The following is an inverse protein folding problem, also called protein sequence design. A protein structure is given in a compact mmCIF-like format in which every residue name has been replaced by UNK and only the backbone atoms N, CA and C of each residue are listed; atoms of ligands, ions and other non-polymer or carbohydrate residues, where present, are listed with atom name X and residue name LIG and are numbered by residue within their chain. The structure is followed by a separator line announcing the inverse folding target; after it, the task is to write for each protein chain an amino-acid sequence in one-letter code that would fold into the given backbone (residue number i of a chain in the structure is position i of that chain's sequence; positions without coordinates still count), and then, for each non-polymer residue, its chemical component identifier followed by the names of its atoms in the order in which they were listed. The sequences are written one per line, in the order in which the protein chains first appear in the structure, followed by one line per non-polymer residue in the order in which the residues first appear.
data_IF_462925405342
#
_entry.id   IF_462925405342
#
_cell.length_a   1.000
_cell.length_b   1.000
_cell.length_c   1.000
_cell.angle_alpha   90.00
_cell.angle_beta   90.00
_cell.angle_gamma   90.00
#
_symmetry.space_group_name_H-M   'P 1'
#
loop_
_entity.id
_entity.type
_entity.pdbx_description
1 polymer ?
#
# COMPACT_ATOMS: atom_id res chain seq x y z
N UNK A 1 3.07 7.30 26.46
CA UNK A 1 3.36 8.10 27.54
C UNK A 1 3.56 9.49 27.28
N UNK A 2 4.30 9.27 26.23
CA UNK A 2 4.18 11.26 25.93
C UNK A 2 3.35 12.28 25.27
N UNK A 3 2.22 11.22 24.50
CA UNK A 3 1.12 12.16 24.67
C UNK A 3 0.16 12.18 25.85
N UNK A 4 0.07 12.03 27.02
CA UNK A 4 -0.78 11.97 28.35
C UNK A 4 -0.66 13.65 28.90
N UNK A 5 0.07 14.34 28.54
CA UNK A 5 0.10 15.85 28.42
C UNK A 5 -1.47 16.45 29.18
N UNK A 6 -1.65 16.96 30.14
CA UNK A 6 -2.93 17.61 30.91
C UNK A 6 -3.89 15.91 30.95
N UNK A 7 -3.82 14.62 31.02
CA UNK A 7 -4.71 13.83 31.28
C UNK A 7 -5.14 13.49 32.35
N UNK A 8 -4.27 13.46 33.50
CA UNK A 8 -4.57 13.95 34.75
C UNK A 8 -5.32 14.97 35.71
N UNK A 9 -5.35 16.12 34.51
CA UNK A 9 -6.62 17.36 35.23
C UNK A 9 -7.62 16.82 34.59
N UNK A 10 -7.31 16.30 33.19
CA UNK A 10 -9.00 15.68 32.62
C UNK A 10 -9.39 14.71 33.39
N UNK A 11 -9.17 13.68 34.25
CA UNK A 11 -9.47 12.57 35.05
C UNK A 11 -9.76 13.14 36.30
N UNK A 12 -9.43 14.17 36.58
CA UNK A 12 -9.43 15.24 38.17
C UNK A 12 -10.93 16.21 38.22
N UNK A 13 -10.99 16.33 36.84
CA UNK A 13 -12.31 17.15 36.28
C UNK A 13 -13.26 16.47 35.92
N UNK A 14 -13.16 15.14 35.52
CA UNK A 14 -14.13 13.61 35.58
C UNK A 14 -14.75 13.49 36.34
N UNK A 15 -13.69 13.23 37.58
CA UNK A 15 -14.28 12.99 38.94
C UNK A 15 -15.18 13.82 39.62
N UNK A 16 -15.08 14.86 39.25
CA UNK A 16 -15.44 15.89 40.17
C UNK A 16 -17.12 16.37 39.03
N UNK A 17 -17.05 16.19 37.87
CA UNK A 17 -18.15 16.46 36.85
C UNK A 17 -19.41 15.79 37.38
N UNK A 18 -20.57 16.77 37.72
CA UNK A 18 -21.69 16.65 38.38
C UNK A 18 -22.62 15.39 36.89
N UNK A 19 -22.63 15.70 35.90
CA UNK A 19 -23.09 15.15 35.03
C UNK A 19 -22.63 14.07 34.72
N UNK A 20 -21.62 13.84 34.76
CA UNK A 20 -20.82 12.16 34.57
C UNK A 20 -21.79 11.27 35.89
N UNK A 21 -21.64 12.37 37.35
CA UNK A 21 -21.85 11.53 38.52
C UNK A 21 -23.26 11.21 38.59
N UNK A 22 -23.76 11.70 37.51
CA UNK A 22 -25.81 11.67 37.37
C UNK A 22 -25.80 10.82 36.57
N UNK A 23 -25.32 9.79 35.85
CA UNK A 23 -25.59 8.77 34.59
C UNK A 23 -25.99 7.56 35.58
N UNK A 24 -27.03 7.47 35.39
CA UNK A 24 -26.89 5.66 36.40
C UNK A 24 -27.28 4.83 35.25
N UNK A 25 -27.48 4.93 34.12
CA UNK A 25 -26.96 3.61 33.04
C UNK A 25 -25.49 3.38 32.47
N UNK A 26 -25.19 2.09 33.07
CA UNK A 26 -24.07 2.17 32.66
C UNK A 26 -23.19 2.16 31.44
N UNK A 27 -24.22 1.55 30.45
CA UNK A 27 -24.15 1.61 29.15
C UNK A 27 -23.66 3.44 28.42
N UNK A 28 -24.38 4.49 29.41
CA UNK A 28 -24.01 5.47 29.07
C UNK A 28 -22.70 6.42 29.52
N UNK A 29 -22.88 5.81 30.63
CA UNK A 29 -21.57 6.55 31.41
C UNK A 29 -20.18 5.37 30.41
N UNK A 30 -20.57 4.33 30.44
CA UNK A 30 -19.30 3.81 29.41
C UNK A 30 -19.29 4.92 28.01
N UNK A 31 -20.36 5.11 27.30
CA UNK A 31 -20.05 5.89 25.92
C UNK A 31 -19.64 7.58 26.31
N UNK A 32 -20.00 7.89 27.13
CA UNK A 32 -19.28 9.01 27.85
C UNK A 32 -18.05 9.35 27.93
N UNK A 33 -17.72 8.33 28.85
CA UNK A 33 -16.11 8.11 29.34
C UNK A 33 -15.49 7.97 28.09
N UNK A 34 -15.82 7.26 27.19
CA UNK A 34 -15.19 6.65 25.78
C UNK A 34 -15.28 7.97 24.89
N UNK A 35 -16.15 8.75 24.71
CA UNK A 35 -16.13 10.07 23.88
C UNK A 35 -15.13 11.14 24.75
N UNK A 36 -14.97 11.11 25.64
CA UNK A 36 -13.97 12.07 26.42
C UNK A 36 -12.65 11.69 26.67
N UNK A 37 -12.19 10.63 26.51
CA UNK A 37 -10.82 9.61 26.53
C UNK A 37 -10.51 9.85 25.27
N UNK A 38 -11.00 9.71 23.93
CA UNK A 38 -11.14 9.61 22.77
C UNK A 38 -11.06 11.33 21.86
N UNK A 39 -11.34 11.92 22.38
CA UNK A 39 -11.30 13.45 22.32
C UNK A 39 -10.12 14.04 22.73
N UNK A 40 -10.08 13.60 23.91
CA UNK A 40 -8.61 14.10 24.52
C UNK A 40 -7.16 13.63 24.52
N UNK A 41 -7.45 12.77 23.92
CA UNK A 41 -6.39 12.03 23.54
C UNK A 41 -5.97 11.87 21.61
N UNK A 42 -7.17 12.07 20.99
CA UNK A 42 -7.35 11.82 19.89
C UNK A 42 -6.77 10.23 19.05
N UNK A 43 -6.51 9.51 20.10
CA UNK A 43 -7.08 8.46 19.57
C UNK A 43 -8.18 7.28 19.78
N UNK A 44 -8.91 7.08 18.84
CA UNK A 44 -10.40 6.35 18.41
C UNK A 44 -10.16 4.72 19.13
N UNK A 45 -8.53 3.91 19.36
CA UNK A 45 -8.59 3.04 19.91
C UNK A 45 -9.11 2.92 21.13
N UNK A 46 -8.67 4.07 22.05
CA UNK A 46 -9.35 3.87 23.28
C UNK A 46 -10.78 3.75 23.40
N UNK A 47 -10.77 2.49 23.92
CA UNK A 47 -12.63 2.22 24.12
C UNK A 47 -12.77 2.25 25.40
N UNK A 48 -13.99 2.29 26.20
CA UNK A 48 -14.68 2.09 27.22
C UNK A 48 -15.96 1.50 27.19
N UNK A 49 -16.16 0.12 27.68
CA UNK A 49 -17.70 -0.80 27.58
C UNK A 49 -17.97 -1.22 28.39
N UNK A 50 -19.30 -1.33 28.94
CA UNK A 50 -19.92 -2.11 29.64
C UNK A 50 -20.56 -3.81 29.49
N UNK A 51 -19.70 -4.87 30.08
CA UNK A 51 -20.45 -6.32 29.53
C UNK A 51 -20.76 -6.59 30.74
N UNK A 52 -21.90 -6.54 30.87
CA UNK A 52 -22.51 -7.65 32.41
C UNK A 52 -22.67 -8.96 32.29
N UNK A 53 -22.59 -9.43 31.09
CA UNK A 53 -21.94 -11.17 30.79
C UNK A 53 -21.43 -12.39 31.96
N UNK A 54 -22.40 -13.01 32.19
CA UNK A 54 -21.88 -13.90 33.51
C UNK A 54 -20.06 -14.06 33.43
N UNK A 55 -19.69 -14.56 34.82
CA UNK A 55 -18.65 -14.90 35.24
C UNK A 55 -18.16 -16.39 34.01
N UNK A 56 -17.66 -16.48 32.80
CA UNK A 56 -17.21 -16.99 32.36
C UNK A 56 -15.52 -16.08 31.95
N UNK A 57 -14.67 -16.25 33.12
CA UNK A 57 -13.40 -16.20 32.83
C UNK A 57 -13.33 -16.39 31.79
N UNK A 58 -12.67 -15.10 30.48
CA UNK A 58 -12.02 -15.30 29.13
C UNK A 58 -11.83 -16.79 29.26
N UNK A 59 -12.44 -17.50 28.43
CA UNK A 59 -12.01 -19.08 28.10
C UNK A 59 -10.46 -19.07 26.87
N UNK A 60 -9.54 -18.64 28.31
CA UNK A 60 -8.41 -18.26 27.58
C UNK A 60 -8.57 -19.44 26.23
N UNK A 61 -8.56 -18.85 24.97
CA UNK A 61 -8.26 -19.58 23.86
C UNK A 61 -7.20 -20.36 24.28
N UNK A 62 -6.94 -21.92 24.24
CA UNK A 62 -5.78 -22.91 24.43
C UNK A 62 -4.48 -21.97 24.34
N UNK A 63 -3.54 -21.74 24.84
CA UNK A 63 -2.40 -21.22 24.75
C UNK A 63 -1.85 -22.08 23.60
N UNK A 64 -1.14 -21.07 21.85
CA UNK A 64 -1.20 -21.77 21.06
C UNK A 64 0.07 -23.24 21.28
N UNK A 65 0.44 -23.28 22.42
CA UNK A 65 1.73 -24.01 22.93
C UNK A 65 0.92 -25.60 23.16
N UNK A 66 -0.53 -25.42 23.56
CA UNK A 66 -1.37 -26.64 24.00
C UNK A 66 -1.99 -27.02 22.92
N UNK A 67 -1.80 -26.72 21.46
CA UNK A 67 -2.35 -27.48 20.45
C UNK A 67 -1.76 -28.59 19.85
N UNK A 68 -2.47 -29.57 19.71
CA UNK A 68 -1.57 -30.58 18.85
C UNK A 68 -1.13 -30.18 17.39
N UNK A 69 -0.26 -30.82 16.57
CA UNK A 69 0.13 -30.28 15.33
C UNK A 69 -0.98 -30.69 14.50
N UNK A 70 -1.82 -31.27 14.31
CA UNK A 70 -3.37 -31.22 13.52
C UNK A 70 -4.31 -30.53 13.78
N UNK A 71 -4.63 -29.70 14.78
CA UNK A 71 -5.10 -28.67 15.35
C UNK A 71 -4.34 -27.17 14.59
N UNK A 72 -3.00 -27.23 15.06
CA UNK A 72 -2.16 -26.00 14.34
C UNK A 72 -2.52 -26.27 12.56
N UNK A 73 -2.24 -26.98 11.95
CA UNK A 73 -2.02 -27.17 10.67
C UNK A 73 -3.41 -27.24 10.04
N UNK A 74 -4.66 -27.62 10.90
CA UNK A 74 -5.99 -27.33 10.65
C UNK A 74 -6.28 -25.49 10.35
N UNK A 75 -5.47 -24.70 11.40
CA UNK A 75 -6.40 -23.32 11.46
C UNK A 75 -5.23 -22.75 11.09
N UNK A 76 -3.92 -23.19 10.35
CA UNK A 76 -3.11 -22.86 9.16
C UNK A 76 -3.84 -23.08 7.72
N UNK A 77 -4.19 -24.36 7.64
CA UNK A 77 -5.41 -24.54 6.42
C UNK A 77 -6.51 -23.58 6.11
N UNK A 78 -7.05 -23.09 7.16
CA UNK A 78 -8.15 -22.36 7.51
C UNK A 78 -7.90 -20.70 7.08
N UNK A 79 -6.56 -20.63 7.42
CA UNK A 79 -5.74 -18.58 7.83
C UNK A 79 -5.57 -18.51 6.11
N UNK A 80 -4.89 -19.65 5.70
CA UNK A 80 -3.57 -19.77 4.44
C UNK A 80 -4.03 -20.31 3.16
N UNK A 81 -4.47 -19.22 2.04
CA UNK A 81 -4.51 -20.67 1.13
C UNK A 81 -3.68 -20.18 -0.19
N UNK A 82 -2.94 -20.89 -0.73
CA UNK A 82 -2.16 -20.54 -1.88
C UNK A 82 -2.64 -21.04 -2.97
N UNK A 83 -2.42 -20.40 -4.42
CA UNK A 83 -2.66 -21.24 -6.19
C UNK A 83 -1.46 -20.34 -6.66
N UNK A 84 -1.56 -20.99 -7.92
CA UNK A 84 -0.92 -20.40 -8.95
C UNK A 84 -1.93 -19.92 -9.95
N UNK A 85 -1.87 -18.74 -10.39
CA UNK A 85 -2.76 -18.02 -11.43
C UNK A 85 -2.64 -17.89 -12.73
N UNK A 86 -3.46 -17.73 -13.46
CA UNK A 86 -2.51 -17.87 -15.25
C UNK A 86 -1.72 -16.51 -15.27
N UNK A 87 -0.76 -17.05 -16.10
CA UNK A 87 0.08 -16.50 -16.33
C UNK A 87 1.51 -16.46 -15.61
N UNK A 88 1.38 -17.66 -14.92
CA UNK A 88 2.44 -18.04 -13.63
C UNK A 88 2.54 -17.03 -12.97
N UNK A 89 1.38 -16.54 -11.88
CA UNK A 89 1.48 -16.09 -10.83
C UNK A 89 1.49 -16.56 -9.71
N UNK A 90 2.12 -16.56 -8.77
CA UNK A 90 1.69 -16.81 -7.39
C UNK A 90 0.53 -16.01 -6.71
N UNK A 91 -0.67 -16.90 -6.22
CA UNK A 91 -1.44 -15.78 -5.32
C UNK A 91 -1.25 -16.38 -3.84
N UNK A 92 -1.05 -15.81 -2.88
CA UNK A 92 -0.78 -16.10 -1.40
C UNK A 92 -2.16 -15.01 -0.91
N UNK A 93 -3.35 -15.77 0.01
CA UNK A 93 -3.94 -15.30 1.03
C UNK A 93 -3.46 -15.55 2.43
N UNK A 94 -3.64 -14.81 2.86
CA UNK A 94 -3.62 -14.87 5.20
C UNK A 94 -4.56 -14.18 5.12
N UNK A 95 -5.26 -14.70 5.94
CA UNK A 95 -6.73 -14.01 6.93
C UNK A 95 -5.25 -13.89 8.76
N UNK A 96 -4.93 -14.34 8.84
CA UNK A 96 -4.00 -14.31 10.01
C UNK A 96 -2.66 -14.57 10.19
N UNK A 97 -1.91 -14.13 10.61
CA UNK A 97 -0.65 -13.91 10.43
C UNK A 97 0.16 -14.99 12.17
N UNK A 98 1.06 -16.51 11.73
CA UNK A 98 1.18 -17.43 11.99
C UNK A 98 2.35 -16.70 13.06
N UNK A 99 2.91 -16.63 14.30
CA UNK A 99 3.70 -16.42 15.12
C UNK A 99 4.77 -17.43 15.35
N UNK A 100 5.68 -17.26 15.88
CA UNK A 100 7.16 -17.72 15.81
C UNK A 100 6.89 -19.09 16.65
N UNK A 101 5.80 -19.47 17.10
CA UNK A 101 5.19 -20.83 17.71
C UNK A 101 4.75 -21.53 16.81
N UNK A 102 3.84 -21.14 15.81
CA UNK A 102 3.57 -22.08 15.18
C UNK A 102 4.83 -22.26 14.19
N UNK A 103 5.15 -21.52 13.56
CA UNK A 103 6.49 -21.51 12.13
C UNK A 103 7.82 -22.66 12.92
N UNK A 104 7.78 -22.09 14.08
CA UNK A 104 8.85 -23.11 14.98
C UNK A 104 8.56 -25.01 14.80
N UNK A 105 7.14 -25.17 14.62
CA UNK A 105 7.04 -26.71 14.60
C UNK A 105 6.21 -27.25 13.35
N UNK A 106 5.55 -26.13 12.25
CA UNK A 106 5.41 -26.51 10.88
C UNK A 106 6.05 -25.70 9.88
N UNK A 107 7.05 -24.86 9.92
CA UNK A 107 7.90 -24.13 9.23
C UNK A 107 8.48 -25.18 7.88
N UNK A 108 8.89 -26.30 7.98
CA UNK A 108 9.24 -26.96 7.46
C UNK A 108 7.85 -27.62 6.30
N UNK A 109 7.05 -27.47 6.97
CA UNK A 109 5.93 -27.99 6.14
C UNK A 109 5.39 -27.14 4.80
N UNK A 110 5.24 -25.73 5.87
CA UNK A 110 4.97 -24.19 4.77
C UNK A 110 5.81 -24.08 3.75
N UNK A 111 7.06 -24.43 3.76
CA UNK A 111 8.19 -24.47 2.99
C UNK A 111 7.61 -25.47 1.87
N UNK A 112 7.85 -26.92 2.43
CA UNK A 112 7.20 -28.12 1.09
C UNK A 112 6.16 -28.04 0.84
N UNK A 113 5.16 -27.37 1.21
CA UNK A 113 3.61 -27.51 0.30
C UNK A 113 3.15 -25.93 0.18
N UNK A 114 3.60 -24.85 0.34
CA UNK A 114 3.67 -23.85 -0.07
C UNK A 114 4.54 -22.55 -0.70
N UNK A 115 6.01 -22.89 0.18
CA UNK A 115 6.89 -21.86 -0.66
C UNK A 115 7.68 -22.37 -1.55
N UNK A 116 8.03 -23.62 -1.51
CA UNK A 116 8.53 -24.40 -2.85
C UNK A 116 7.49 -24.67 -4.12
N UNK A 117 6.02 -24.12 -3.77
CA UNK A 117 5.68 -23.60 -5.27
C UNK A 117 5.32 -22.25 -5.88
N UNK A 118 5.30 -21.11 -4.90
CA UNK A 118 5.15 -20.05 -4.88
C UNK A 118 6.73 -19.71 -5.09
N UNK A 119 7.96 -20.41 -5.06
CA UNK A 119 9.14 -19.76 -5.62
C UNK A 119 9.37 -19.93 -6.78
N UNK A 120 8.72 -20.78 -7.97
CA UNK A 120 8.98 -21.18 -9.13
C UNK A 120 8.13 -19.73 -10.68
N UNK A 121 7.06 -19.14 -9.56
CA UNK A 121 6.47 -18.47 -10.28
C UNK A 121 7.12 -17.03 -10.54
N UNK A 122 6.15 -16.43 -11.62
CA UNK A 122 6.88 -15.03 -12.40
C UNK A 122 6.91 -13.86 -11.75
N UNK A 123 5.92 -13.95 -10.93
CA UNK A 123 5.29 -12.78 -9.86
C UNK A 123 4.12 -13.19 -8.43
N UNK A 124 4.46 -12.76 -7.50
CA UNK A 124 3.58 -13.23 -6.55
C UNK A 124 2.39 -11.88 -6.02
N UNK A 125 1.53 -12.46 -5.62
CA UNK A 125 0.02 -11.39 -4.84
C UNK A 125 -0.14 -11.79 -3.69
N UNK A 126 0.30 -11.36 -2.53
CA UNK A 126 0.12 -11.46 -0.92
C UNK A 126 -1.03 -10.45 -0.86
N UNK A 127 -2.16 -11.22 -0.95
CA UNK A 127 -3.55 -11.10 -0.17
C UNK A 127 -3.97 -10.79 0.89
N UNK A 128 -4.10 -9.52 1.47
CA UNK A 128 -4.01 -9.29 3.26
C UNK A 128 -5.34 -8.69 3.11
N UNK A 129 -6.53 -8.50 2.13
CA UNK A 129 -7.75 -7.80 2.41
C UNK A 129 -8.27 -8.11 3.23
N UNK A 130 -8.38 -9.89 4.14
CA UNK A 130 -9.27 -10.41 5.51
C UNK A 130 -8.37 -10.40 5.93
N UNK A 131 -6.99 -10.41 6.60
CA UNK A 131 -6.07 -10.23 7.47
C UNK A 131 -6.22 -9.17 8.42
N UNK A 132 -6.86 -9.57 9.47
CA UNK A 132 -7.55 -8.91 10.82
C UNK A 132 -7.19 -9.21 12.02
N UNK A 133 -5.95 -10.01 11.82
CA UNK A 133 -5.21 -10.60 13.04
C UNK A 133 -3.72 -11.25 13.07
N UNK A 134 -3.06 -11.40 14.21
CA UNK A 134 -1.82 -12.22 13.69
C UNK A 134 -1.24 -12.00 14.53
N UNK A 135 0.38 -12.74 14.86
CA UNK A 135 1.28 -12.48 15.94
C UNK A 135 2.21 -11.96 15.39
N UNK A 136 3.11 -10.60 16.07
CA UNK A 136 3.95 -10.14 15.74
C UNK A 136 5.16 -10.48 15.52
N UNK A 137 5.48 -11.51 15.94
CA UNK A 137 6.60 -12.85 16.13
C UNK A 137 6.73 -13.31 14.53
N UNK A 138 5.60 -13.47 13.56
CA UNK A 138 5.79 -13.78 12.48
C UNK A 138 5.66 -12.81 11.17
N UNK A 139 5.99 -11.86 11.52
CA UNK A 139 6.71 -10.43 10.88
C UNK A 139 8.22 -10.47 10.28
N UNK A 140 9.05 -11.01 10.98
CA UNK A 140 10.34 -11.37 10.43
C UNK A 140 10.39 -12.26 9.17
N UNK A 141 9.38 -13.29 9.33
CA UNK A 141 9.34 -14.66 8.17
C UNK A 141 8.77 -14.52 7.27
N UNK A 142 8.04 -13.55 7.22
CA UNK A 142 7.36 -13.33 6.23
C UNK A 142 7.98 -12.10 4.76
N UNK A 143 8.82 -11.34 5.58
CA UNK A 143 9.82 -10.09 5.01
C UNK A 143 11.05 -10.61 5.03
N UNK A 144 11.09 -11.77 4.91
CA UNK A 144 12.58 -12.47 4.74
C UNK A 144 12.62 -13.10 3.61
N UNK A 145 11.11 -13.85 3.39
CA UNK A 145 10.95 -14.80 2.10
C UNK A 145 10.92 -13.30 1.34
N UNK A 146 10.43 -12.53 1.26
CA UNK A 146 10.44 -11.05 0.03
C UNK A 146 11.70 -10.54 0.20
N UNK A 147 12.23 -10.26 1.33
CA UNK A 147 13.65 -9.55 1.47
C UNK A 147 14.70 -10.61 0.55
N UNK A 148 15.07 -10.32 -0.63
CA UNK A 148 15.79 -11.01 -1.46
C UNK A 148 17.36 -11.27 -1.12
N UNK A 149 17.97 -10.36 -0.11
CA UNK A 149 19.15 -10.49 0.12
C UNK A 149 19.19 -11.06 1.41
N UNK A 150 20.63 -11.56 1.52
CA UNK A 150 21.44 -12.26 2.41
C UNK A 150 21.63 -11.12 3.77
N UNK A 151 21.45 -9.84 3.43
CA UNK A 151 21.43 -8.67 4.31
C UNK A 151 20.75 -8.42 5.72
N UNK A 152 21.12 -8.87 6.69
CA UNK A 152 19.95 -8.96 7.53
C UNK A 152 19.41 -7.29 8.09
N UNK A 153 18.50 -6.69 7.78
CA UNK A 153 17.86 -5.47 8.16
C UNK A 153 16.74 -5.11 8.84
N UNK A 154 16.97 -3.75 9.82
CA UNK A 154 16.06 -3.68 10.62
C UNK A 154 14.78 -3.19 9.71
N UNK A 155 13.50 -4.12 10.17
CA UNK A 155 12.72 -3.18 9.34
C UNK A 155 11.70 -2.55 10.24
N UNK A 156 11.60 -2.71 11.59
CA UNK A 156 10.84 -2.28 12.80
C UNK A 156 10.90 -2.54 14.07
N UNK A 157 10.77 -1.07 15.20
CA UNK A 157 10.74 -1.14 16.28
C UNK A 157 9.55 -1.09 16.92
N UNK A 158 9.16 -2.08 17.86
CA UNK A 158 7.82 -2.07 18.34
C UNK A 158 8.64 -2.01 20.37
N UNK A 159 7.38 -1.19 20.64
CA UNK A 159 7.55 -0.72 21.68
C UNK A 159 6.23 -1.04 22.47
N UNK A 160 6.37 -1.80 23.80
CA UNK A 160 5.52 -2.42 24.39
C UNK A 160 5.40 -1.68 26.08
N UNK A 161 4.63 -1.18 26.29
CA UNK A 161 4.02 -0.40 27.49
C UNK A 161 3.95 -1.49 28.36
N UNK A 162 3.38 -2.37 28.67
CA UNK A 162 2.91 -3.11 29.91
C UNK A 162 4.56 -3.35 30.23
N UNK A 163 5.30 -3.99 29.50
CA UNK A 163 6.63 -4.52 30.20
C UNK A 163 7.75 -3.65 30.07
N UNK A 164 7.39 -2.33 29.36
CA UNK A 164 8.20 -1.52 28.96
C UNK A 164 9.58 -1.43 28.76
N UNK A 165 9.19 -2.47 27.19
CA UNK A 165 10.54 -2.91 26.99
C UNK A 165 10.39 -2.48 24.99
N UNK A 166 11.53 -1.91 24.57
CA UNK A 166 11.50 -2.25 22.79
C UNK A 166 12.03 -3.68 22.39
N UNK A 167 11.00 -3.81 20.99
CA UNK A 167 12.04 -5.15 20.36
C UNK A 167 12.18 -4.92 18.80
N UNK A 168 13.28 -4.81 18.83
CA UNK A 168 13.54 -4.73 17.22
C UNK A 168 13.54 -6.21 16.31
N UNK A 169 12.61 -5.47 15.17
CA UNK A 169 12.43 -6.74 14.33
C UNK A 169 13.37 -6.56 12.76
N UNK A 170 13.84 -7.56 12.85
CA UNK A 170 15.14 -8.20 11.86
C UNK A 170 14.81 -8.70 11.36
N UNK A 171 15.00 -9.28 9.70
CA UNK A 171 14.68 -9.95 8.95
C UNK A 171 15.73 -10.87 9.17
N UNK A 172 15.66 -12.02 8.77
CA UNK A 172 16.18 -13.53 9.44
C UNK A 172 17.64 -13.44 8.42
N UNK A 173 18.76 -14.01 9.04
CA UNK A 173 19.91 -13.65 8.05
C UNK A 173 19.39 -15.78 7.38
N UNK A 174 19.00 -16.39 7.51
CA UNK A 174 18.52 -17.16 6.83
C UNK A 174 16.88 -17.82 6.87
N UNK A 175 16.36 -18.26 5.79
CA UNK A 175 14.95 -18.90 5.47
C UNK A 175 15.02 -20.31 5.59
N UNK A 176 14.44 -21.11 5.63
CA UNK A 176 14.17 -22.76 5.31
C UNK A 176 14.01 -22.66 4.17
N UNK A 177 14.27 -22.91 2.94
CA UNK A 177 14.39 -22.72 2.05
C UNK A 177 14.98 -21.72 0.87
N UNK A 178 14.16 -21.36 0.14
CA UNK A 178 14.57 -20.23 -0.85
C UNK A 178 13.74 -19.01 -0.36
N UNK A 179 14.65 -17.38 -1.21
CA UNK A 179 14.10 -16.53 -0.76
C UNK A 179 13.43 -15.91 -1.84
N UNK A 180 12.14 -15.40 -2.55
CA UNK A 180 11.85 -14.40 -3.38
C UNK A 180 12.49 -13.85 -4.26
N UNK A 181 12.73 -14.14 -5.31
CA UNK A 181 14.16 -13.24 -6.12
C UNK A 181 13.49 -12.04 -6.26
N UNK A 182 14.26 -10.66 -6.51
CA UNK A 182 14.65 -9.78 -6.24
C UNK A 182 13.82 -9.02 -7.54
N UNK A 183 14.27 -9.97 -8.17
CA UNK A 183 13.97 -9.98 -10.12
C UNK A 183 11.99 -9.99 -10.11
N UNK A 184 11.29 -10.60 -9.41
CA UNK A 184 9.94 -11.16 -9.39
C UNK A 184 9.16 -10.28 -8.96
N UNK A 185 8.33 -9.57 -8.96
CA UNK A 185 7.41 -8.47 -8.97
C UNK A 185 6.31 -9.19 -7.56
N UNK A 186 6.52 -8.13 -6.74
CA UNK A 186 5.47 -8.30 -5.72
C UNK A 186 4.03 -7.65 -5.44
N UNK A 187 3.21 -8.06 -5.62
CA UNK A 187 1.58 -7.17 -5.06
C UNK A 187 1.39 -7.11 -3.76
N UNK A 188 0.96 -6.56 -2.65
CA UNK A 188 0.11 -6.47 -1.77
C UNK A 188 -1.17 -6.16 -2.02
N UNK A 189 -2.04 -6.84 -1.48
CA UNK A 189 -3.68 -6.41 -1.97
C UNK A 189 -4.22 -6.15 0.06
N UNK A 190 -4.63 -4.95 0.05
CA UNK A 190 -5.20 -4.40 1.31
C UNK A 190 -6.84 -4.13 1.23
N UNK A 191 -7.50 -3.51 2.62
CA UNK A 191 -8.67 -3.61 2.11
C UNK A 191 -8.91 -2.86 3.79
N UNK A 192 -10.20 -1.82 3.69
CA UNK A 192 -10.62 -0.91 5.02
C UNK A 192 -10.40 -2.18 6.02
N UNK A 193 -10.80 -3.40 5.81
CA UNK A 193 -10.39 -4.77 7.13
C UNK A 193 -9.01 -4.88 7.25
N UNK A 194 -7.86 -4.35 6.76
CA UNK A 194 -6.73 -4.88 6.74
C UNK A 194 -6.00 -3.94 7.89
N UNK A 195 -5.91 -5.22 9.24
CA UNK A 195 -5.46 -4.47 10.43
C UNK A 195 -4.18 -4.91 11.41
N UNK A 196 -3.57 -4.27 11.80
CA UNK A 196 -3.04 -4.63 12.83
C UNK A 196 -1.33 -5.12 12.35
N UNK A 197 -1.03 -6.40 12.36
CA UNK A 197 0.47 -7.10 11.86
C UNK A 197 0.25 -7.09 10.61
N UNK A 198 -0.58 -7.27 9.49
CA UNK A 198 -0.91 -7.19 8.33
C UNK A 198 -0.73 -5.53 7.94
N UNK A 199 -1.31 -4.78 8.14
CA UNK A 199 -0.94 -3.57 8.11
C UNK A 199 0.75 -3.16 8.11
N UNK A 200 1.38 -3.56 9.33
CA UNK A 200 2.93 -3.43 9.41
C UNK A 200 3.61 -4.43 7.96
N UNK A 201 3.06 -5.34 7.31
CA UNK A 201 3.77 -5.89 7.03
C UNK A 201 3.77 -5.25 5.34
N UNK A 202 2.59 -4.56 5.06
CA UNK A 202 2.01 -4.23 4.12
C UNK A 202 2.72 -2.54 3.59
N UNK A 203 3.29 -1.70 5.46
CA UNK A 203 4.08 -0.79 5.44
C UNK A 203 5.39 -0.82 5.26
N UNK A 204 5.94 -2.15 5.86
CA UNK A 204 7.72 -2.33 5.51
C UNK A 204 8.04 -2.70 3.91
N UNK A 205 6.96 -3.52 3.76
CA UNK A 205 7.17 -4.15 2.32
C UNK A 205 7.07 -3.12 1.01
N UNK A 206 6.23 -2.13 1.24
CA UNK A 206 6.32 -0.75 0.51
C UNK A 206 7.80 0.16 1.17
N UNK A 207 8.10 0.27 1.86
CA UNK A 207 8.71 1.31 2.82
C UNK A 207 10.12 0.59 2.03
N UNK A 208 10.37 -0.64 2.08
CA UNK A 208 11.22 -1.37 1.10
C UNK A 208 11.74 -0.87 -0.22
N UNK A 209 10.15 -0.47 -0.37
CA UNK A 209 10.52 -0.89 -2.51
C UNK A 209 10.23 -1.96 -2.74
N UNK A 210 9.87 -3.32 -2.01
CA UNK A 210 9.39 -4.95 -2.32
C UNK A 210 8.43 -4.84 -3.24
N UNK A 211 7.22 -4.11 -2.73
CA UNK A 211 6.30 -4.59 -3.31
C UNK A 211 5.35 -3.25 -3.23
N UNK A 212 4.24 -3.48 -4.33
CA UNK A 212 3.19 -2.25 -4.88
C UNK A 212 1.94 -2.49 -4.08
N UNK A 213 1.13 -1.66 -3.49
CA UNK A 213 0.38 -1.84 -2.35
C UNK A 213 -1.00 -1.46 -3.57
N UNK A 214 -1.68 -2.19 -3.53
CA UNK A 214 -2.97 -2.33 -4.43
C UNK A 214 -4.66 -2.45 -3.56
N UNK A 215 -4.68 -1.51 -3.45
CA UNK A 215 -6.77 -1.48 -3.11
C UNK A 215 -7.26 -1.12 -2.44
N UNK A 216 -7.81 -0.64 -1.12
CA UNK A 216 -7.95 0.32 0.01
C UNK A 216 -6.98 0.68 0.97
N UNK A 217 -7.12 1.80 1.99
CA UNK A 217 -6.53 2.06 2.76
C UNK A 217 -7.09 1.32 3.72
N UNK A 218 -6.03 0.75 4.77
CA UNK A 218 -5.97 -0.13 5.66
C UNK A 218 -6.85 0.68 6.93
N UNK A 219 -6.70 -0.24 7.95
CA UNK A 219 -8.08 0.35 9.25
C UNK A 219 -7.16 1.15 10.23
N UNK A 220 -5.88 1.42 9.90
CA UNK A 220 -5.24 2.43 11.12
C UNK A 220 -5.13 2.00 12.50
N UNK A 221 -5.17 0.40 12.74
CA UNK A 221 -5.68 0.01 14.25
C UNK A 221 -4.21 0.19 14.81
N UNK A 222 -3.91 -0.75 15.75
CA UNK A 222 -2.57 -1.38 16.48
C UNK A 222 -2.13 -2.35 16.44
N UNK A 223 -1.31 -2.86 16.49
CA UNK A 223 0.19 -3.91 16.87
C UNK A 223 -0.71 -4.95 18.03
N UNK A 224 -0.94 -4.64 19.28
CA UNK A 224 -1.82 -5.00 20.38
C UNK A 224 -2.45 -4.19 20.83
N UNK A 225 -3.92 -5.05 21.27
CA UNK A 225 -5.35 -4.57 21.89
C UNK A 225 -5.47 -4.99 23.33
N UNK A 226 -4.84 -4.83 24.15
CA UNK A 226 -5.25 -5.34 25.57
C UNK A 226 -6.93 -4.97 25.63
N UNK A 227 -7.65 -5.86 26.37
CA UNK A 227 -9.02 -5.24 26.91
C UNK A 227 -9.01 -5.65 28.25
N UNK A 228 -8.41 -4.70 29.55
CA UNK A 228 -8.78 -4.97 30.48
C UNK A 228 -10.05 -4.30 31.32
N UNK A 229 -10.17 -5.31 32.47
CA UNK A 229 -11.15 -5.47 33.59
C UNK A 229 -11.36 -4.18 34.29
N UNK A 230 -12.04 -3.17 34.52
CA UNK A 230 -11.77 -1.89 35.89
C UNK A 230 -12.32 -2.70 36.93
N UNK A 231 -11.10 -3.49 37.57
CA UNK A 231 -11.28 -3.52 39.27
C UNK A 231 -12.23 -5.17 39.13
N UNK A 232 -13.27 -4.85 39.65
CA UNK A 232 -14.43 -5.68 40.06
C UNK A 232 -15.61 -5.46 39.33
N UNK A 233 -15.71 -4.26 38.87
CA UNK A 233 -16.92 -3.96 38.17
C UNK A 233 -17.23 -4.93 36.37
N UNK A 234 -18.19 -4.25 35.68
CA UNK A 234 -18.60 -4.95 34.88
C UNK A 234 -18.28 -4.01 33.50
N UNK A 235 -17.13 -2.96 33.79
CA UNK A 235 -16.97 -2.12 32.57
C UNK A 235 -15.04 -2.93 32.27
N UNK A 236 -14.99 -2.20 31.06
CA UNK A 236 -13.62 -2.64 30.54
C UNK A 236 -13.14 -1.62 29.85
N UNK A 237 -11.53 -1.79 29.78
CA UNK A 237 -10.93 -0.65 28.84
C UNK A 237 -10.12 -1.61 27.97
N UNK A 238 -10.26 -1.37 26.70
CA UNK A 238 -9.86 -1.46 25.72
C UNK A 238 -8.64 -0.48 25.18
N UNK A 239 -7.33 -1.09 25.21
CA UNK A 239 -6.38 -0.04 24.83
C UNK A 239 -5.12 -0.33 24.25
N UNK A 240 -4.34 0.18 23.03
CA UNK A 240 -3.39 -0.04 22.29
C UNK A 240 -2.39 -0.16 23.41
N UNK A 241 -1.44 -1.70 23.70
CA UNK A 241 -0.36 -1.84 24.24
C UNK A 241 0.95 -1.53 23.87
N UNK A 242 0.92 -1.76 22.57
CA UNK A 242 2.10 -1.70 21.54
C UNK A 242 1.49 -1.16 20.50
N UNK A 243 2.77 -0.15 20.30
CA UNK A 243 3.08 0.48 19.08
C UNK A 243 4.22 0.02 18.44
N UNK A 244 4.49 0.18 16.68
CA UNK A 244 5.08 0.28 15.72
C UNK A 244 6.21 1.55 16.04
N UNK A 245 7.62 1.85 16.10
CA UNK A 245 8.10 3.17 16.04
C UNK A 245 8.67 3.63 14.22
N UNK A 246 8.69 2.31 13.90
CA UNK A 246 9.77 2.51 12.52
C UNK A 246 11.33 1.97 12.29
N UNK A 247 11.58 1.75 11.43
CA UNK A 247 12.92 1.29 11.55
C UNK A 247 14.00 2.16 12.15
N UNK A 248 13.70 3.60 12.42
CA UNK A 248 14.52 4.11 12.94
C UNK A 248 14.29 4.71 14.34
N UNK A 249 13.29 4.02 15.09
CA UNK A 249 13.17 3.83 16.03
C UNK A 249 12.31 5.63 16.79
N UNK A 250 12.58 6.12 15.65
CA UNK A 250 12.24 7.83 16.45
C UNK A 250 10.78 8.23 15.97
N UNK A 251 10.02 7.23 15.77
CA UNK A 251 8.09 7.52 15.91
C UNK A 251 7.88 8.99 15.11
N UNK A 252 8.51 8.93 13.74
CA UNK A 252 8.06 9.15 12.69
C UNK A 252 7.06 8.46 12.13
N UNK A 253 5.79 9.31 11.73
CA UNK A 253 4.66 9.02 10.92
C UNK A 253 4.76 7.18 10.65
N UNK A 254 4.22 6.68 12.00
CA UNK A 254 4.01 5.13 11.32
C UNK A 254 2.63 5.04 10.66
N UNK A 255 2.10 3.11 10.46
CA UNK A 255 0.97 3.36 9.55
C UNK A 255 -0.17 3.50 10.72
N UNK A 256 0.32 3.43 12.03
CA UNK A 256 -0.66 3.70 13.37
C UNK A 256 -1.74 4.72 13.21
N UNK A 257 -3.06 4.37 13.42
CA UNK A 257 -3.79 5.06 13.57
C UNK A 257 -4.55 5.63 12.12
N UNK A 258 -3.58 6.34 11.17
CA UNK A 258 -4.37 6.26 9.98
C UNK A 258 -4.21 5.22 9.13
N UNK A 259 -3.33 4.17 8.98
CA UNK A 259 -3.34 2.71 7.99
C UNK A 259 -2.48 3.23 6.94
N UNK A 260 -2.30 1.90 6.11
CA UNK A 260 -1.20 2.22 5.21
C UNK A 260 -2.07 2.68 3.69
N UNK A 261 -1.38 4.04 3.11
CA UNK A 261 -2.19 4.22 2.47
C UNK A 261 -1.85 3.40 0.88
N UNK A 262 -2.51 2.89 -0.09
CA UNK A 262 -2.06 1.91 -0.99
C UNK A 262 -1.24 2.56 -2.15
N UNK A 263 -0.15 2.35 -3.07
CA UNK A 263 0.40 2.78 -3.81
C UNK A 263 -0.57 3.48 -4.98
N UNK A 264 -1.61 2.27 -5.12
CA UNK A 264 -3.05 2.48 -6.24
C UNK A 264 -3.90 2.06 -5.65
N UNK A 265 -4.87 3.11 -5.42
CA UNK A 265 -6.19 3.58 -4.84
C UNK A 265 -7.42 2.42 -5.46
N UNK A 266 -7.85 1.73 -4.93
CA UNK A 266 -9.09 0.67 -5.60
C UNK A 266 -9.73 0.12 -4.83
N UNK A 267 -11.40 -0.33 -4.55
CA UNK A 267 -12.12 -0.83 -4.39
C UNK A 267 -11.16 -2.41 -3.95
N UNK A 268 -11.96 -2.71 -2.85
CA UNK A 268 -10.80 -4.15 -2.36
C UNK A 268 -11.05 -5.37 -3.21
N UNK A 269 -12.24 -5.29 -3.70
CA UNK A 269 -12.91 -6.09 -4.57
C UNK A 269 -12.25 -6.07 -6.35
N UNK A 270 -11.86 -5.11 -6.33
CA UNK A 270 -10.68 -4.67 -8.09
C UNK A 270 -9.51 -4.77 -7.45
N UNK A 271 -9.12 -4.96 -6.65
CA UNK A 271 -7.69 -5.35 -6.27
C UNK A 271 -6.76 -5.75 -6.69
N UNK A 272 -7.16 -7.19 -6.95
CA UNK A 272 -6.73 -8.74 -7.59
C UNK A 272 -6.63 -8.07 -8.92
N UNK A 273 -7.62 -7.79 -10.01
CA UNK A 273 -7.69 -7.53 -11.30
C UNK A 273 -6.98 -6.31 -11.81
N UNK A 274 -7.06 -5.12 -10.70
CA UNK A 274 -5.62 -4.40 -10.76
C UNK A 274 -4.48 -4.60 -10.63
N UNK A 275 -3.91 -5.88 -9.68
CA UNK A 275 -2.59 -6.40 -9.47
C UNK A 275 -2.21 -6.99 -11.04
N UNK A 276 -3.14 -7.68 -11.03
CA UNK A 276 -3.22 -8.95 -12.37
C UNK A 276 -2.62 -7.90 -13.82
N UNK A 277 -2.89 -6.39 -13.90
CA UNK A 277 -3.17 -5.96 -15.06
C UNK A 277 -1.50 -5.31 -14.68
N UNK A 278 -1.24 -4.79 -13.40
CA UNK A 278 0.38 -3.87 -12.81
C UNK A 278 1.30 -4.99 -13.41
N UNK A 279 0.84 -6.50 -13.55
CA UNK A 279 1.74 -7.53 -13.09
C UNK A 279 2.66 -7.87 -14.72
N UNK A 280 0.94 -7.31 -15.57
CA UNK A 280 1.10 -7.90 -17.21
C UNK A 280 1.68 -6.92 -17.80
N UNK A 281 1.73 -5.42 -17.52
CA UNK A 281 2.29 -4.28 -18.25
C UNK A 281 3.85 -4.69 -17.46
N UNK A 282 4.29 -4.82 -16.32
CA UNK A 282 6.00 -4.81 -15.96
C UNK A 282 6.69 -5.85 -16.48
N UNK A 283 5.40 -7.35 -16.97
CA UNK A 283 6.24 -8.31 -17.84
C UNK A 283 6.78 -7.99 -19.05
N UNK A 284 5.84 -6.94 -19.76
CA UNK A 284 5.88 -6.98 -20.96
C UNK A 284 7.45 -5.67 -21.15
N UNK A 285 7.15 -4.97 -20.25
CA UNK A 285 7.68 -3.92 -20.24
C UNK A 285 9.48 -4.19 -20.34
N UNK A 286 10.70 -5.02 -20.06
CA UNK A 286 12.00 -4.86 -20.75
C UNK A 286 11.49 -5.05 -22.45
N UNK A 287 10.22 -6.11 -23.11
CA UNK A 287 10.25 -5.80 -24.02
C UNK A 287 9.81 -4.68 -24.92
N UNK A 288 8.96 -4.04 -24.19
CA UNK A 288 8.75 -2.60 -24.70
C UNK A 288 10.06 -1.36 -24.56
N UNK A 289 10.50 -1.34 -23.51
CA UNK A 289 12.22 -0.03 -23.85
C UNK A 289 12.71 -0.72 -24.94
N UNK A 290 13.31 -2.15 -25.13
CA UNK A 290 13.89 -2.96 -26.31
C UNK A 290 13.48 -1.93 -27.39
N UNK A 291 12.21 -2.16 -27.89
CA UNK A 291 11.92 -2.04 -29.17
C UNK A 291 11.83 -0.60 -29.19
N UNK A 292 11.73 0.31 -28.05
CA UNK A 292 11.91 1.87 -27.70
C UNK A 292 13.13 2.15 -27.94
N UNK A 293 13.89 1.07 -27.81
CA UNK A 293 15.43 1.69 -28.33
C UNK A 293 16.01 1.63 -29.24
N UNK A 294 15.75 0.45 -29.76
CA UNK A 294 15.52 0.48 -31.13
C UNK A 294 14.96 1.40 -32.40
N UNK A 295 14.03 1.65 -31.99
CA UNK A 295 13.29 2.57 -32.69
C UNK A 295 13.72 3.93 -32.36
N UNK A 296 14.41 4.56 -31.24
CA UNK A 296 15.11 5.64 -31.48
C UNK A 296 16.55 5.68 -32.15
N UNK A 297 17.17 4.75 -31.88
CA UNK A 297 18.59 4.07 -33.14
C UNK A 297 18.46 4.12 -34.73
N UNK A 298 16.89 3.85 -35.25
CA UNK A 298 16.66 3.45 -36.20
C UNK A 298 15.70 4.91 -37.13
N UNK A 299 15.08 5.62 -36.18
CA UNK A 299 14.47 6.19 -36.72
C UNK A 299 14.68 7.90 -36.31
N UNK A 300 15.42 7.89 -34.72
CA UNK A 300 15.74 9.49 -34.65
C UNK A 300 16.51 10.35 -34.94
N UNK A 301 15.91 11.32 -35.57
CA UNK A 301 16.48 11.75 -36.75
C UNK A 301 17.99 13.25 -35.69
N UNK A 302 17.53 13.59 -34.87
CA UNK A 302 18.49 14.27 -33.56
C UNK A 302 19.41 13.42 -33.04
N UNK A 303 20.55 12.72 -34.03
CA UNK A 303 21.55 11.92 -33.94
C UNK A 303 22.37 11.83 -32.93
N UNK A 304 22.49 12.89 -32.73
CA UNK A 304 23.39 12.91 -31.32
C UNK A 304 22.88 12.59 -29.98
N UNK A 305 21.95 13.27 -29.89
CA UNK A 305 20.82 12.78 -28.91
C UNK A 305 20.48 11.22 -28.46
N UNK A 306 20.66 10.66 -29.24
CA UNK A 306 20.54 8.76 -29.22
C UNK A 306 21.24 8.53 -28.54
N UNK A 307 23.05 8.22 -28.21
CA UNK A 307 23.52 8.04 -26.64
C UNK A 307 22.63 8.13 -25.25
N UNK A 308 22.41 9.19 -24.99
CA UNK A 308 21.77 9.84 -24.28
C UNK A 308 20.18 9.49 -23.97
N UNK A 309 19.43 9.14 -24.59
CA UNK A 309 17.87 8.55 -24.85
C UNK A 309 18.20 7.30 -24.56
N UNK A 310 19.34 6.43 -24.91
CA UNK A 310 19.79 5.18 -24.51
C UNK A 310 20.02 4.89 -23.36
N UNK A 311 20.58 5.46 -22.91
CA UNK A 311 21.37 5.66 -21.39
C UNK A 311 20.36 5.82 -20.41
N UNK A 312 19.26 7.09 -20.87
CA UNK A 312 18.21 7.54 -19.86
C UNK A 312 17.18 6.11 -19.54
N UNK A 313 16.69 5.41 -20.74
CA UNK A 313 15.97 4.43 -21.04
C UNK A 313 16.80 3.18 -20.23
N UNK A 314 18.07 2.95 -20.04
CA UNK A 314 18.70 1.82 -19.04
C UNK A 314 18.76 2.06 -17.99
N UNK A 315 18.71 3.07 -17.41
CA UNK A 315 19.00 3.69 -15.99
C UNK A 315 17.53 4.20 -15.20
N UNK A 316 16.37 4.09 -16.20
CA UNK A 316 14.94 4.76 -15.42
C UNK A 316 14.66 3.35 -14.44
N UNK A 317 14.35 3.83 -13.40
CA UNK A 317 13.52 3.16 -12.28
C UNK A 317 12.38 2.57 -13.00
N UNK A 318 11.80 1.48 -13.09
CA UNK A 318 10.62 1.20 -14.16
C UNK A 318 9.76 0.36 -12.34
N UNK A 319 10.39 0.26 -11.59
CA UNK A 319 9.87 -0.34 -10.46
C UNK A 319 8.69 0.27 -9.77
N UNK A 320 8.70 1.73 -10.11
CA UNK A 320 7.50 2.82 -9.91
C UNK A 320 6.10 2.52 -10.68
N UNK A 321 6.01 1.32 -11.89
CA UNK A 321 5.40 1.91 -13.12
C UNK A 321 4.08 0.50 -12.50
N UNK A 322 2.94 1.56 -12.89
CA UNK A 322 1.51 0.85 -11.99
C UNK A 322 0.54 0.93 -13.27
N UNK A 323 0.91 1.41 -14.20
CA UNK A 323 -0.39 1.81 -15.64
C UNK A 323 0.73 2.04 -17.02
N UNK A 324 -0.49 1.58 -17.73
CA UNK A 324 0.40 2.01 -19.16
C UNK A 324 0.51 3.56 -19.32
N UNK A 325 -0.40 4.07 -18.67
CA UNK A 325 -0.91 5.64 -18.64
C UNK A 325 0.43 6.51 -17.47
N UNK A 326 0.83 5.84 -16.85
CA UNK A 326 2.30 6.31 -15.98
C UNK A 326 3.42 5.90 -16.39
N UNK A 327 3.52 4.91 -17.39
CA UNK A 327 4.46 4.33 -18.04
C UNK A 327 4.89 5.15 -19.12
N UNK A 328 3.22 5.91 -19.81
CA UNK A 328 3.77 6.27 -20.82
C UNK A 328 4.15 8.30 -20.50
N UNK A 329 3.79 8.71 -19.53
CA UNK A 329 3.90 9.63 -18.97
C UNK A 329 5.51 9.91 -18.36
N UNK A 330 5.89 9.09 -17.93
CA UNK A 330 7.07 8.76 -17.12
C UNK A 330 8.36 8.66 -18.55
N UNK A 331 8.39 7.75 -19.55
CA UNK A 331 8.66 7.99 -20.59
C UNK A 331 8.84 9.28 -21.16
N UNK A 332 7.71 10.41 -21.21
CA UNK A 332 7.45 11.19 -22.31
C UNK A 332 8.02 11.94 -21.41
N UNK A 333 8.43 12.25 -20.27
CA UNK A 333 8.72 12.65 -19.57
C UNK A 333 10.49 12.93 -19.38
N UNK A 334 10.51 12.16 -19.42
CA UNK A 334 11.93 11.79 -19.33
C UNK A 334 12.98 11.45 -20.81
N UNK A 335 12.19 11.20 -21.87
CA UNK A 335 12.58 11.72 -23.50
C UNK A 335 12.70 12.73 -23.76
N UNK A 336 11.58 14.01 -23.32
CA UNK A 336 11.84 14.91 -24.07
C UNK A 336 12.83 16.03 -22.80
N UNK A 337 13.03 15.93 -21.89
CA UNK A 337 13.69 16.57 -21.01
C UNK A 337 15.41 15.83 -21.58
N UNK A 338 15.47 14.82 -21.80
CA UNK A 338 17.16 14.44 -22.36
C UNK A 338 17.09 15.04 -24.08
N UNK A 339 16.24 14.58 -24.69
CA UNK A 339 16.31 15.03 -26.14
C UNK A 339 16.24 16.66 -25.88
N UNK A 340 15.77 17.71 -25.45
CA UNK A 340 15.02 18.56 -25.48
C UNK A 340 14.29 18.89 -26.80
N UNK A 341 14.20 17.79 -27.03
CA UNK A 341 12.56 17.90 -28.30
C UNK A 341 11.19 17.68 -27.75
N UNK A 342 10.36 18.29 -27.24
CA UNK A 342 9.07 18.28 -27.35
C UNK A 342 7.90 17.32 -28.20
N UNK A 343 9.02 17.12 -29.26
CA UNK A 343 7.77 16.43 -30.36
C UNK A 343 8.08 14.97 -30.25
N UNK A 344 9.19 14.48 -29.57
CA UNK A 344 9.34 13.33 -29.27
C UNK A 344 7.96 12.71 -28.29
N UNK A 345 6.93 11.79 -28.94
CA UNK A 345 6.41 11.22 -27.93
C UNK A 345 5.75 9.72 -28.05
N UNK A 346 6.04 8.94 -26.99
CA UNK A 346 5.28 7.74 -26.75
C UNK A 346 3.81 7.82 -26.52
N UNK A 347 3.04 6.91 -27.22
CA UNK A 347 1.48 7.00 -26.56
C UNK A 347 0.95 5.60 -26.89
N UNK A 348 -0.21 4.95 -25.73
CA UNK A 348 -0.55 3.91 -25.75
C UNK A 348 -1.79 3.76 -27.00
N UNK A 349 -1.35 2.93 -27.75
CA UNK A 349 -2.40 2.44 -29.08
C UNK A 349 -3.64 1.77 -27.76
N UNK A 350 -4.58 2.15 -27.61
CA UNK A 350 -5.79 1.63 -26.92
C UNK A 350 -6.33 0.74 -28.19
N UNK A 351 -7.03 -0.33 -27.47
CA UNK A 351 -7.81 -0.98 -28.34
C UNK A 351 -8.21 -0.34 -29.62
N UNK A 352 -7.99 -0.92 -30.33
CA UNK A 352 -8.34 0.09 -31.62
C UNK A 352 -10.05 0.51 -32.20
N UNK A 353 -10.11 1.88 -31.81
CA UNK A 353 -10.90 2.25 -33.32
C UNK A 353 -9.97 1.82 -34.59
N UNK A 354 -10.88 0.64 -34.81
CA UNK A 354 -10.61 0.45 -36.32
C UNK A 354 -12.38 1.07 -36.87
N UNK A 355 -11.98 2.56 -36.70
CA UNK A 355 -12.76 2.76 -38.21
C UNK A 355 -11.96 3.61 -39.23
N UNK A 356 -10.89 2.69 -39.89
CA UNK A 356 -10.89 2.95 -40.94
C UNK A 356 -12.05 3.17 -42.31
N UNK A 357 -12.89 3.90 -42.22
CA UNK A 357 -13.83 4.40 -43.06
C UNK A 357 -13.68 5.48 -43.86
N UNK A 358 -14.24 5.41 -45.11
CA UNK A 358 -13.89 6.26 -46.18
C UNK A 358 -14.66 8.25 -45.88
N UNK A 359 -13.49 8.83 -46.32
CA UNK A 359 -14.68 9.85 -46.48
C UNK A 359 -15.77 10.27 -46.24
N UNK A 360 -16.64 10.57 -46.04
CA UNK A 360 -18.20 11.12 -46.20
C UNK A 360 -18.07 12.50 -46.09
N UNK A 361 -18.45 13.18 -47.44
CA UNK A 361 -19.02 14.36 -47.37
C UNK A 361 -19.85 15.17 -46.31
N UNK A 362 -19.78 16.01 -45.67
CA UNK A 362 -20.22 16.80 -44.73
C UNK A 362 -21.32 17.64 -45.52
N UNK A 363 -22.18 17.74 -45.98
CA UNK A 363 -23.42 18.47 -46.41
C UNK A 363 -23.75 19.45 -45.34
N UNK A 364 -24.02 20.80 -45.37
CA UNK A 364 -24.49 22.13 -44.66
C UNK A 364 -25.15 21.90 -43.84
N UNK A 365 -24.74 22.00 -42.21
CA UNK A 365 -26.10 23.22 -41.64
C UNK A 365 -25.12 24.46 -41.11
N UNK A 366 -25.96 25.92 -40.92
CA UNK A 366 -25.38 26.98 -40.67
C UNK A 366 -25.43 27.12 -39.22
N UNK A 367 -23.95 27.34 -38.62
CA UNK A 367 -24.50 28.73 -37.35
C UNK A 367 -23.38 29.68 -37.41
N UNK A 368 -23.42 30.96 -37.82
CA UNK A 368 -22.41 32.03 -38.07
C UNK A 368 -21.38 32.11 -37.25
N UNK A 369 -20.45 32.37 -37.64
CA UNK A 369 -19.20 33.05 -37.00
C UNK A 369 -18.86 34.49 -37.03
N UNK A 370 -18.10 35.11 -36.19
CA UNK A 370 -17.34 36.75 -36.41
C UNK A 370 -16.92 36.93 -37.40
N UNK A 371 -16.89 38.63 -37.82
CA UNK A 371 -16.05 38.75 -39.01
C UNK A 371 -15.12 39.00 -38.93
N UNK A 372 -13.84 38.73 -39.78
CA UNK A 372 -12.67 38.92 -40.21
C UNK A 372 -12.91 40.36 -41.04
N UNK A 373 -11.90 41.10 -40.10
CA UNK A 373 -11.74 42.60 -41.09
C UNK A 373 -10.89 41.87 -42.79
N UNK A 374 -11.84 42.86 -43.50
CA UNK A 374 -11.00 42.39 -44.65
C UNK A 374 -9.65 43.34 -44.96
N UNK A 375 -8.63 42.40 -45.47
CA UNK A 375 -7.42 42.91 -46.09
C UNK A 375 -7.05 43.78 -46.98
N UNK A 376 -7.00 45.20 -46.62
CA UNK A 376 -6.66 46.02 -47.59
C UNK A 376 -5.81 45.89 -49.13
N UNK A 377 -6.34 46.05 -50.03
CA UNK A 377 -6.08 45.57 -51.31
C UNK A 377 -4.81 46.66 -51.98
N UNK A 378 -4.80 47.71 -51.19
CA UNK A 378 -3.87 48.27 -51.54
C UNK A 378 -2.51 48.37 -50.65
N UNK A 379 -1.49 48.83 -51.90
CA UNK A 379 0.31 48.63 -51.29
C UNK A 379 0.13 49.36 -50.00
N UNK A 380 0.06 50.31 -50.57
CA UNK A 380 0.51 51.68 -49.55
C UNK A 380 -0.08 51.41 -48.01
N UNK A 381 -1.43 51.11 -47.48
CA UNK A 381 -2.18 50.77 -46.38
C UNK A 381 -1.89 49.35 -46.01
N UNK A 382 -1.19 48.34 -46.66
CA UNK A 382 -0.23 47.05 -46.26
C UNK A 382 1.07 47.47 -45.78
N UNK A 383 1.83 48.22 -46.28
CA UNK A 383 3.31 48.42 -45.69
C UNK A 383 3.05 49.78 -44.88
N UNK A 384 2.19 50.28 -44.33
CA UNK A 384 1.67 51.20 -43.14
C UNK A 384 1.69 50.06 -42.35
N UNK A 385 0.81 48.99 -42.49
CA UNK A 385 0.17 47.97 -41.10
C UNK A 385 1.97 47.50 -41.01
N UNK A 386 2.48 47.62 -41.91
CA UNK A 386 3.75 46.02 -41.97
C UNK A 386 4.74 47.44 -40.75
N UNK A 387 5.02 48.37 -41.08
CA UNK A 387 5.44 49.50 -40.34
C UNK A 387 5.03 49.74 -39.14
N UNK A 388 3.90 49.45 -38.42
CA UNK A 388 3.03 49.76 -37.40
C UNK A 388 3.49 48.49 -36.37
N UNK A 389 3.32 47.33 -37.25
CA UNK A 389 3.62 46.25 -36.14
C UNK A 389 5.16 45.78 -36.00
N UNK A 390 6.12 46.54 -36.97
CA UNK A 390 7.77 46.08 -36.78
C UNK A 390 8.03 46.77 -36.62
N UNK A 391 8.31 47.60 -35.36
CA UNK A 391 9.09 49.08 -34.88
C UNK A 391 9.97 48.01 -33.74
N UNK A 392 11.54 48.00 -34.88
CA UNK A 392 12.63 47.58 -33.67
C UNK A 392 13.34 48.95 -33.27
N UNK A 393 12.93 49.06 -31.68
CA UNK A 393 13.87 49.91 -31.16
C UNK A 393 15.31 49.42 -30.64
#
# INVERSE_FOLDING_TARGET
PENLMGMQAAIEQAMKSHEILSISDPQTLAHVLTSGVQSSLNDPRLIISYEPSILEAPQQAPALTNLTQEELLSRLQMNIRHEILEGNVGYLRMDDLPGQEVLSKLGEFLVTHMWSKLMDTSALVLDLRHCTGGHISGIPYVISYLHPGNTVVHVDTIYDRPSNTTTEIWTLPQVPGERYSADKDVVVLTSGRTGGVAEDIAYILKQMRRAIVVGERTEGGALDLQKLRIGQSNFFLTVPVSRSLGPLGGGSQTWEGSGVLPCVGTPAEQALEKALAILTLRRALPGVVRHLQEALQDYYTLVDRVPALLHHLASMDYSSVVSEEDLVTKLNAGLQAVSEDPRLLVRAVGPKDTSSGPEAEVDETLVAAPEVPEMPKDEAALQALVDSVFQVS
#
